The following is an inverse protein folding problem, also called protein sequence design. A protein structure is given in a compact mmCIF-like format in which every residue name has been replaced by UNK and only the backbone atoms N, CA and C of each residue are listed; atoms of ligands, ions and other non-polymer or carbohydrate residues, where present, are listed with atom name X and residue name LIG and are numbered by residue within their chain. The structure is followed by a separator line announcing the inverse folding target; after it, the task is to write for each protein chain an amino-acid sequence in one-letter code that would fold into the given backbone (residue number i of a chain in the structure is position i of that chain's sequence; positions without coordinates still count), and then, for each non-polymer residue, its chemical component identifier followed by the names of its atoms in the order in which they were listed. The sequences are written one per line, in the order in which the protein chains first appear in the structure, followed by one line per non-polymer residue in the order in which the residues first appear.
data_IF_005075920187
#
_entry.id   IF_005075920187
#
_cell.length_a   1.000
_cell.length_b   1.000
_cell.length_c   1.000
_cell.angle_alpha   90.00
_cell.angle_beta   90.00
_cell.angle_gamma   90.00
#
_symmetry.space_group_name_H-M   'P 1'
#
loop_
_entity.id
_entity.type
_entity.pdbx_description
1 polymer ?
#
# COMPACT_ATOMS: atom_id res chain seq x y z
N UNK A 1 -25.95 6.14 -52.58
CA UNK A 1 -26.72 6.43 -51.02
C UNK A 1 -25.60 4.80 -50.62
N UNK A 2 -25.98 3.89 -50.80
CA UNK A 2 -25.39 2.68 -50.50
C UNK A 2 -24.24 2.33 -50.54
N UNK A 3 -22.99 2.86 -51.13
CA UNK A 3 -21.84 2.61 -51.33
C UNK A 3 -20.94 3.75 -50.37
N UNK A 4 -21.86 4.57 -50.14
CA UNK A 4 -21.20 5.14 -48.90
C UNK A 4 -21.33 5.20 -47.58
N UNK A 5 -22.47 4.60 -47.54
CA UNK A 5 -22.65 3.94 -45.97
C UNK A 5 -21.89 2.91 -45.89
N UNK A 6 -21.60 2.16 -46.86
CA UNK A 6 -20.93 0.94 -47.01
C UNK A 6 -19.13 0.56 -46.46
N UNK A 7 -18.75 2.11 -46.95
CA UNK A 7 -17.52 3.10 -47.14
C UNK A 7 -17.46 3.13 -45.32
N UNK A 8 -18.07 4.10 -44.79
CA UNK A 8 -18.24 4.16 -43.28
C UNK A 8 -18.46 3.56 -42.42
N UNK A 9 -19.62 2.13 -42.85
CA UNK A 9 -19.16 1.09 -41.87
C UNK A 9 -17.89 0.46 -41.46
N UNK A 10 -17.41 -0.17 -42.53
CA UNK A 10 -15.95 -0.62 -42.90
C UNK A 10 -15.07 0.57 -42.45
N UNK A 11 -14.93 1.55 -42.50
CA UNK A 11 -14.20 2.25 -41.79
C UNK A 11 -14.21 2.02 -40.27
N UNK A 12 -15.24 2.48 -39.66
CA UNK A 12 -15.62 2.22 -38.38
C UNK A 12 -15.46 0.72 -37.94
N UNK A 13 -15.52 -0.37 -38.96
CA UNK A 13 -15.27 -1.94 -38.43
C UNK A 13 -13.42 -1.56 -38.29
N UNK A 14 -13.07 -0.58 -39.47
CA UNK A 14 -11.50 -1.51 -38.88
C UNK A 14 -11.06 -0.31 -38.42
N UNK A 15 -10.97 0.65 -38.05
CA UNK A 15 -10.79 1.32 -36.73
C UNK A 15 -11.23 0.38 -35.29
N UNK A 16 -12.17 0.24 -34.82
CA UNK A 16 -12.10 -0.91 -34.29
C UNK A 16 -11.73 -2.02 -33.95
N UNK A 17 -11.63 -2.39 -35.13
CA UNK A 17 -10.64 -3.55 -35.09
C UNK A 17 -8.81 -3.75 -34.54
N UNK A 18 -8.32 -2.38 -35.79
CA UNK A 18 -6.90 -1.28 -35.03
C UNK A 18 -6.72 -1.46 -33.44
N UNK A 19 -7.73 -0.70 -33.25
CA UNK A 19 -7.89 -0.39 -31.64
C UNK A 19 -7.68 -1.73 -30.70
N UNK A 20 -8.42 -2.80 -31.21
CA UNK A 20 -8.65 -4.38 -30.81
C UNK A 20 -7.03 -4.79 -30.61
N UNK A 21 -6.44 -5.22 -31.38
CA UNK A 21 -5.14 -4.96 -31.84
C UNK A 21 -4.33 -4.43 -31.38
N UNK A 22 -4.40 -3.75 -30.81
CA UNK A 22 -3.17 -2.39 -30.24
C UNK A 22 -3.44 -2.97 -28.78
N UNK A 23 -4.50 -3.03 -28.08
CA UNK A 23 -5.02 -3.53 -26.94
C UNK A 23 -4.49 -4.84 -26.82
N UNK A 24 -5.14 -5.54 -27.50
CA UNK A 24 -4.12 -7.58 -27.17
C UNK A 24 -2.72 -7.65 -27.03
N UNK A 25 -2.24 -6.22 -28.14
CA UNK A 25 -0.08 -6.00 -27.92
C UNK A 25 -0.31 -6.08 -26.91
N UNK A 26 -1.01 -4.89 -25.89
CA UNK A 26 -0.63 -4.56 -24.68
C UNK A 26 -0.61 -5.61 -23.66
N UNK A 27 -2.01 -6.20 -24.01
CA UNK A 27 -2.02 -7.47 -23.05
C UNK A 27 -1.05 -8.24 -22.90
N UNK A 28 -0.64 -9.14 -24.46
CA UNK A 28 0.37 -9.82 -24.46
C UNK A 28 2.19 -9.64 -24.01
N UNK A 29 1.95 -8.14 -24.59
CA UNK A 29 2.99 -7.56 -23.79
C UNK A 29 3.45 -7.74 -22.36
N UNK A 30 2.42 -7.40 -21.39
CA UNK A 30 2.04 -7.83 -19.77
C UNK A 30 2.30 -8.87 -19.92
N UNK A 31 1.64 -10.17 -20.05
CA UNK A 31 1.75 -11.50 -20.00
C UNK A 31 3.35 -11.68 -20.37
N UNK A 32 3.98 -11.44 -21.65
CA UNK A 32 5.23 -11.42 -21.34
C UNK A 32 6.09 -10.83 -20.36
N UNK A 33 6.24 -9.92 -20.18
CA UNK A 33 6.70 -9.53 -18.94
C UNK A 33 6.44 -10.31 -17.63
N UNK A 34 5.28 -11.04 -17.38
CA UNK A 34 5.00 -11.82 -16.21
C UNK A 34 5.36 -12.66 -16.15
N UNK A 35 5.51 -13.71 -17.44
CA UNK A 35 5.97 -14.58 -17.34
C UNK A 35 7.53 -14.65 -17.44
N UNK A 36 8.03 -14.10 -17.76
CA UNK A 36 9.89 -13.36 -17.66
C UNK A 36 10.10 -13.32 -16.15
N UNK A 37 9.22 -12.50 -15.61
CA UNK A 37 9.67 -12.27 -14.19
C UNK A 37 9.13 -13.53 -13.45
N UNK A 38 8.19 -14.19 -13.70
CA UNK A 38 7.63 -15.64 -13.08
C UNK A 38 8.79 -15.93 -12.16
N UNK A 39 9.92 -16.17 -12.31
CA UNK A 39 11.54 -16.85 -11.95
C UNK A 39 11.66 -16.03 -10.84
N UNK A 40 11.79 -14.85 -10.84
CA UNK A 40 12.85 -13.80 -10.11
C UNK A 40 12.78 -14.17 -8.75
N UNK A 41 10.91 -14.74 -8.42
CA UNK A 41 10.19 -14.64 -7.16
C UNK A 41 10.81 -16.19 -6.57
N UNK A 42 11.67 -17.44 -7.73
CA UNK A 42 11.23 -18.50 -6.97
C UNK A 42 12.76 -18.44 -6.26
N UNK A 43 13.40 -17.76 -6.38
CA UNK A 43 15.16 -17.44 -5.76
C UNK A 43 15.11 -16.31 -4.03
N UNK A 44 13.44 -15.87 -4.08
CA UNK A 44 13.43 -15.07 -2.88
C UNK A 44 13.36 -16.18 -1.53
N UNK A 45 14.70 -15.82 -0.54
CA UNK A 45 14.74 -16.52 0.52
C UNK A 45 13.45 -16.85 1.13
N UNK A 46 13.23 -17.98 1.42
CA UNK A 46 12.37 -18.58 2.27
C UNK A 46 12.50 -18.42 4.04
N UNK A 47 11.78 -17.90 4.23
CA UNK A 47 11.55 -17.83 5.92
C UNK A 47 10.73 -18.94 6.62
N UNK A 48 11.50 -19.33 7.99
CA UNK A 48 10.53 -20.46 8.56
C UNK A 48 10.20 -19.40 9.67
N UNK A 49 8.88 -19.10 9.21
CA UNK A 49 8.08 -18.06 10.45
C UNK A 49 8.04 -19.00 11.90
N UNK A 50 8.27 -19.52 11.81
CA UNK A 50 7.69 -21.42 13.18
C UNK A 50 9.14 -20.70 14.07
N UNK A 51 10.25 -20.51 13.66
CA UNK A 51 11.54 -19.96 14.03
C UNK A 51 11.42 -18.51 14.52
N UNK A 52 11.58 -18.17 15.70
CA UNK A 52 11.93 -16.70 16.40
C UNK A 52 12.68 -16.23 15.42
N UNK A 53 14.24 -17.17 15.61
CA UNK A 53 15.46 -16.03 14.81
C UNK A 53 15.15 -15.88 13.33
N UNK A 54 14.43 -16.61 12.64
CA UNK A 54 14.18 -16.47 11.09
C UNK A 54 13.10 -15.25 11.13
N UNK A 55 12.15 -15.11 11.87
CA UNK A 55 11.29 -14.05 11.79
C UNK A 55 11.42 -13.00 11.45
N UNK A 56 11.48 -12.19 10.73
CA UNK A 56 12.12 -10.63 9.89
C UNK A 56 11.90 -9.60 10.85
N UNK A 57 12.10 -8.35 10.94
CA UNK A 57 11.60 -7.39 11.55
C UNK A 57 10.80 -6.62 10.61
N UNK A 58 9.94 -6.39 10.92
CA UNK A 58 9.02 -6.04 9.66
C UNK A 58 7.82 -4.49 10.66
N UNK A 59 8.38 -3.00 9.29
CA UNK A 59 7.74 -1.86 9.58
C UNK A 59 6.00 -1.96 8.87
N UNK A 60 5.36 -1.77 9.81
CA UNK A 60 3.80 -1.68 9.40
C UNK A 60 3.63 0.19 9.37
N UNK A 61 3.50 0.79 7.91
CA UNK A 61 3.34 2.08 7.85
C UNK A 61 1.45 1.97 7.58
N UNK A 62 0.92 3.22 7.87
CA UNK A 62 -0.23 3.74 8.67
C UNK A 62 -0.41 4.90 7.87
N UNK A 63 -0.43 5.40 6.26
CA UNK A 63 -0.81 6.65 6.24
C UNK A 63 -2.03 7.04 6.44
N UNK A 64 -2.32 8.05 7.16
CA UNK A 64 -3.50 8.68 7.10
C UNK A 64 -4.13 10.33 6.82
N UNK A 65 -5.01 10.84 6.58
CA UNK A 65 -5.36 12.46 6.35
C UNK A 65 -6.52 12.42 6.13
N UNK A 66 -7.02 12.96 7.52
CA UNK A 66 -8.43 13.31 7.94
C UNK A 66 -9.02 12.31 8.10
N UNK A 67 -9.23 10.98 8.74
CA UNK A 67 -9.69 9.92 8.54
C UNK A 67 -10.56 9.65 9.91
N UNK A 68 -11.02 10.51 11.03
CA UNK A 68 -11.07 10.95 12.19
C UNK A 68 -12.14 9.82 12.44
N UNK A 69 -13.34 8.87 11.55
CA UNK A 69 -13.98 7.57 11.44
C UNK A 69 -13.28 6.80 11.80
N UNK A 70 -12.03 6.27 11.00
CA UNK A 70 -11.57 5.36 10.22
C UNK A 70 -10.40 5.21 11.55
N UNK A 71 -9.71 5.76 11.52
CA UNK A 71 -8.36 5.69 12.62
C UNK A 71 -8.60 4.80 14.04
N UNK A 72 -9.73 5.08 14.84
CA UNK A 72 -10.04 4.10 15.81
C UNK A 72 -10.02 2.46 15.52
N UNK A 73 -11.20 2.11 14.37
CA UNK A 73 -11.18 0.58 14.12
C UNK A 73 -9.93 0.53 13.67
N UNK A 74 -9.04 1.49 13.04
CA UNK A 74 -7.50 0.73 12.15
C UNK A 74 -6.71 0.39 13.12
N UNK A 75 -6.69 1.60 13.93
CA UNK A 75 -5.42 1.16 15.62
C UNK A 75 -5.88 0.38 16.36
N UNK A 76 -7.70 0.11 16.04
CA UNK A 76 -7.89 -1.03 17.08
C UNK A 76 -7.17 -2.86 16.82
N UNK A 77 -7.15 -2.55 15.24
CA UNK A 77 -7.29 -3.74 14.48
C UNK A 77 -5.60 -4.03 14.28
N UNK A 78 -4.91 -3.30 14.25
CA UNK A 78 -3.48 -3.09 13.86
C UNK A 78 -3.21 -3.87 15.52
N UNK A 79 -3.87 -3.24 16.76
CA UNK A 79 -2.99 -3.44 17.72
C UNK A 79 -3.54 -5.42 18.07
N UNK A 80 -3.93 -5.76 17.26
CA UNK A 80 -4.44 -6.95 17.44
C UNK A 80 -3.59 -8.53 16.73
N UNK A 81 -2.74 -7.50 15.62
CA UNK A 81 -1.69 -8.14 15.10
C UNK A 81 -0.88 -9.05 15.97
N UNK A 82 -1.02 -10.12 15.42
CA UNK A 82 -0.63 -11.78 16.52
C UNK A 82 1.21 -11.78 15.64
N UNK A 83 2.17 -10.43 15.76
CA UNK A 83 3.28 -10.68 15.81
C UNK A 83 4.60 -10.82 16.89
N UNK A 84 5.44 -10.84 16.79
CA UNK A 84 6.36 -10.79 18.18
C UNK A 84 6.36 -9.02 18.29
N UNK A 85 6.17 -8.63 19.58
CA UNK A 85 6.29 -7.38 19.64
C UNK A 85 7.82 -6.91 19.54
N UNK A 86 8.64 -7.47 19.82
CA UNK A 86 10.51 -7.04 19.59
C UNK A 86 10.91 -7.10 18.34
N UNK A 87 9.94 -7.60 17.18
CA UNK A 87 10.39 -7.50 15.90
C UNK A 87 9.17 -6.63 14.88
N UNK A 88 8.28 -6.03 15.79
CA UNK A 88 7.21 -5.29 14.93
C UNK A 88 7.70 -3.39 15.41
N UNK A 89 7.65 -2.67 14.16
CA UNK A 89 7.32 -1.23 14.54
C UNK A 89 6.05 -0.75 13.91
N UNK A 90 4.85 -0.01 14.55
CA UNK A 90 3.85 0.46 13.61
C UNK A 90 4.40 2.29 13.43
N UNK A 91 4.06 2.42 11.88
CA UNK A 91 4.38 4.18 11.76
C UNK A 91 3.42 4.60 11.09
N UNK A 92 2.34 5.64 12.39
CA UNK A 92 1.67 6.46 11.77
C UNK A 92 1.50 7.85 11.35
N UNK A 93 1.71 7.41 9.92
CA UNK A 93 2.06 8.88 9.24
C UNK A 93 1.13 9.68 8.74
N UNK A 94 0.91 11.00 9.64
CA UNK A 94 -0.23 11.74 9.92
C UNK A 94 0.25 12.82 9.74
N UNK A 95 -0.64 13.03 8.24
CA UNK A 95 -0.28 14.30 7.54
C UNK A 95 -1.73 15.15 7.39
N UNK A 96 -2.45 14.82 8.52
CA UNK A 96 -4.40 15.64 9.32
C UNK A 96 -3.69 16.70 9.40
N UNK A 97 -5.01 17.87 9.31
CA UNK A 97 -5.32 19.17 9.88
C UNK A 97 -5.86 19.23 10.70
N UNK A 98 -7.09 18.00 11.11
CA UNK A 98 -8.27 18.75 11.38
C UNK A 98 -8.01 18.13 12.86
N UNK A 99 -9.56 18.04 13.20
CA UNK A 99 -9.50 17.81 15.07
C UNK A 99 -8.93 16.28 15.53
N UNK A 100 -8.97 15.03 14.58
CA UNK A 100 -8.84 13.88 14.32
C UNK A 100 -7.16 13.61 14.77
N UNK A 101 -5.88 14.39 15.09
CA UNK A 101 -5.07 14.52 15.38
C UNK A 101 -4.57 14.03 16.70
N UNK A 102 -5.38 14.99 17.50
CA UNK A 102 -5.12 15.09 18.89
C UNK A 102 -6.21 13.79 19.36
N UNK A 103 -6.71 13.52 18.89
CA UNK A 103 -7.51 11.72 19.20
C UNK A 103 -6.64 10.61 18.82
N UNK A 104 -6.22 10.36 17.61
CA UNK A 104 -5.32 9.94 16.99
C UNK A 104 -3.58 9.78 17.89
N UNK A 105 -3.64 10.38 18.68
CA UNK A 105 -2.25 10.89 19.62
C UNK A 105 -2.67 10.05 20.65
N UNK A 106 -3.80 10.51 21.22
CA UNK A 106 -4.38 10.00 22.41
C UNK A 106 -3.94 8.73 22.58
N UNK A 107 -4.86 7.87 21.35
CA UNK A 107 -4.84 6.55 21.36
C UNK A 107 -3.86 5.89 20.90
N UNK A 108 -2.53 6.25 20.28
CA UNK A 108 -1.39 5.68 20.12
C UNK A 108 -0.89 6.01 21.43
N UNK A 109 -0.71 6.76 22.15
CA UNK A 109 -0.40 7.11 23.16
C UNK A 109 -0.67 5.67 24.34
N UNK A 110 -1.98 5.65 24.47
CA UNK A 110 -2.34 4.37 25.05
C UNK A 110 -2.01 2.85 24.07
N UNK A 111 -1.78 2.74 23.11
CA UNK A 111 -1.52 1.53 22.27
C UNK A 111 0.27 1.78 22.78
N UNK A 112 1.09 2.72 23.17
CA UNK A 112 2.19 2.12 23.37
C UNK A 112 2.60 1.66 24.74
N UNK A 113 1.83 2.06 25.71
CA UNK A 113 1.39 1.91 27.30
C UNK A 113 1.21 0.04 27.54
N UNK A 114 0.65 -0.57 26.41
CA UNK A 114 0.69 -2.04 26.06
C UNK A 114 2.00 -2.77 25.84
N UNK A 115 3.11 -1.81 25.39
CA UNK A 115 4.56 -1.96 25.21
C UNK A 115 4.36 -2.67 23.44
N UNK A 116 3.42 -1.99 22.41
CA UNK A 116 3.31 -2.06 21.35
C UNK A 116 4.43 -0.55 20.88
N UNK A 117 5.27 -1.17 20.17
CA UNK A 117 6.03 -0.17 19.34
C UNK A 117 5.41 1.12 18.23
N UNK A 118 4.57 1.67 18.22
CA UNK A 118 3.89 2.62 17.52
C UNK A 118 4.19 3.97 17.99
N UNK A 119 4.53 4.72 16.71
CA UNK A 119 4.81 5.81 16.65
C UNK A 119 4.29 7.07 15.68
N UNK A 120 3.44 7.92 16.32
CA UNK A 120 3.05 9.08 16.04
C UNK A 120 4.05 10.33 14.64
N UNK A 121 4.07 9.86 13.62
CA UNK A 121 4.73 10.55 12.72
C UNK A 121 3.88 11.74 12.19
N UNK A 122 4.47 13.05 12.14
CA UNK A 122 3.64 14.11 11.92
C UNK A 122 4.42 14.81 10.75
N UNK A 123 4.27 15.60 9.36
CA UNK A 123 4.74 16.53 8.88
C UNK A 123 4.53 17.82 9.07
N UNK A 124 5.13 18.64 8.87
CA UNK A 124 4.66 20.19 8.62
C UNK A 124 4.62 20.58 7.23
N UNK A 125 4.93 19.76 6.48
CA UNK A 125 5.09 20.31 4.59
C UNK A 125 4.40 18.54 3.83
N UNK A 126 3.10 18.82 3.25
CA UNK A 126 2.48 17.77 2.81
C UNK A 126 3.04 17.29 1.23
N UNK A 127 4.66 17.84 0.80
CA UNK A 127 5.07 17.61 -0.51
C UNK A 127 4.83 15.93 -0.77
N UNK A 128 4.69 16.06 -2.08
CA UNK A 128 4.17 14.51 -2.50
C UNK A 128 2.81 13.47 -1.93
N UNK A 129 2.39 14.33 -0.95
CA UNK A 129 1.20 13.54 -0.48
C UNK A 129 1.45 12.36 0.39
N UNK A 130 0.28 11.55 0.14
CA UNK A 130 0.96 9.90 0.87
C UNK A 130 1.99 9.55 0.73
N UNK A 131 2.29 9.59 -1.12
CA UNK A 131 3.82 8.85 -1.39
C UNK A 131 5.05 9.47 -1.14
N UNK A 132 5.26 11.25 -0.38
CA UNK A 132 5.80 11.74 0.30
C UNK A 132 6.15 11.12 1.72
N UNK A 133 4.47 11.06 2.54
CA UNK A 133 4.83 10.46 3.88
C UNK A 133 5.26 8.92 3.95
N UNK A 134 5.10 7.99 3.22
CA UNK A 134 6.02 6.78 3.28
C UNK A 134 7.22 7.08 2.84
N UNK A 135 7.62 7.83 2.39
CA UNK A 135 9.07 7.70 2.17
C UNK A 135 9.59 8.58 2.57
N UNK A 136 9.16 9.46 3.66
CA UNK A 136 10.14 10.01 4.81
C UNK A 136 10.12 8.49 5.81
N UNK A 137 8.55 8.21 6.17
CA UNK A 137 8.68 6.98 7.08
C UNK A 137 9.78 5.96 7.12
N UNK A 138 10.22 5.61 5.46
CA UNK A 138 10.58 4.74 5.45
C UNK A 138 12.55 4.69 5.39
N UNK A 139 12.92 6.41 5.59
CA UNK A 139 13.72 6.60 6.10
C UNK A 139 14.21 6.78 7.38
N UNK A 140 12.86 6.05 8.23
CA UNK A 140 13.33 5.66 10.05
C UNK A 140 12.92 4.50 10.13
N UNK A 141 12.45 3.59 9.41
CA UNK A 141 11.95 2.51 9.34
C UNK A 141 13.09 1.85 9.94
N UNK A 142 13.09 0.56 10.55
CA UNK A 142 13.58 -0.56 11.48
C UNK A 142 13.27 -1.68 10.85
N UNK A 143 12.18 -2.12 9.99
CA UNK A 143 12.05 -3.40 9.52
C UNK A 143 13.02 -3.55 8.22
N UNK A 144 12.99 -5.18 8.10
CA UNK A 144 13.83 -6.19 7.25
C UNK A 144 12.46 -5.83 6.12
N UNK A 145 11.40 -5.56 6.17
CA UNK A 145 9.90 -5.76 5.25
C UNK A 145 9.10 -4.47 5.91
N UNK A 146 8.46 -3.88 4.37
CA UNK A 146 7.27 -2.95 5.27
C UNK A 146 6.38 -3.25 4.72
N UNK A 147 5.27 -3.31 5.71
CA UNK A 147 3.93 -3.04 5.38
C UNK A 147 3.41 -2.22 5.04
N UNK A 148 2.59 -1.65 4.42
CA UNK A 148 1.32 -0.55 4.07
C UNK A 148 0.05 -0.90 3.90
N UNK A 149 -0.56 -0.18 5.15
CA UNK A 149 -2.13 -0.54 5.12
C UNK A 149 -2.40 0.91 5.12
N UNK A 150 -3.87 0.88 3.88
CA UNK A 150 -4.90 2.01 3.67
C UNK A 150 -5.35 2.71 5.19
N UNK A 151 -6.17 3.91 5.38
CA UNK A 151 -6.55 3.65 6.22
C UNK A 151 -8.02 2.99 6.52
N UNK A 152 -9.06 2.81 4.81
CA UNK A 152 -9.83 1.93 4.89
C UNK A 152 -9.40 0.72 4.74
N UNK A 153 -8.30 -0.06 4.85
CA UNK A 153 -8.20 -1.59 5.43
C UNK A 153 -7.43 -1.90 6.50
N UNK A 154 -8.91 -2.84 7.03
CA UNK A 154 -8.64 -3.10 8.54
C UNK A 154 -7.80 -4.54 8.54
N UNK A 155 -6.77 -4.66 9.06
CA UNK A 155 -5.99 -5.91 8.95
C UNK A 155 -5.98 -6.65 9.83
#
# INVERSE_FOLDING_TARGET
MGLTIAYIIIGIYSTALVLIFFYSLAQLNLLVNYLGNKKINEVAPKYNLLDPKEIPFVTIQLPIYNEEYVVERLLDNISKIEYPKSKLEIQVLDDSTDNSVEETAARIKALQETGLDIQHIRRENRTGFKAGALKEGLQIAKGDFIAIFDADFLP
#
